data_IF_422427156141
#
_entry.id   IF_422427156141
#
_cell.length_a   1.000
_cell.length_b   1.000
_cell.length_c   1.000
_cell.angle_alpha   90.00
_cell.angle_beta   90.00
_cell.angle_gamma   90.00
#
_symmetry.space_group_name_H-M   'P 1'
#
loop_
_entity.id
_entity.type
_entity.pdbx_description
1 polymer ?
#
# COMPACT_ATOMS: atom_id res chain seq x y z
N UNK A 1 2.63 17.49 -14.24
CA UNK A 1 3.53 17.19 -13.79
C UNK A 1 5.06 16.76 -14.24
N UNK A 2 5.77 16.66 -14.16
CA UNK A 2 7.69 16.46 -14.57
C UNK A 2 8.54 15.92 -13.34
N UNK A 3 9.07 15.03 -13.62
CA UNK A 3 9.73 14.30 -12.93
C UNK A 3 11.20 14.89 -13.74
N UNK A 4 12.42 15.27 -13.20
CA UNK A 4 13.70 15.18 -13.75
C UNK A 4 14.38 14.58 -12.75
N UNK A 5 15.82 14.29 -13.41
CA UNK A 5 16.73 13.71 -12.95
C UNK A 5 17.68 14.37 -12.29
N UNK A 6 18.69 14.19 -11.69
CA UNK A 6 19.65 15.24 -11.04
C UNK A 6 20.66 16.34 -12.52
N UNK A 7 20.56 15.76 -13.37
CA UNK A 7 21.06 16.24 -15.26
C UNK A 7 19.58 17.47 -15.97
N UNK A 8 18.40 17.31 -15.09
CA UNK A 8 17.72 18.22 -15.40
C UNK A 8 16.54 17.46 -16.49
N UNK A 9 17.02 16.40 -17.24
CA UNK A 9 16.29 15.42 -17.92
C UNK A 9 14.81 15.00 -17.60
N UNK A 10 13.78 15.45 -18.19
CA UNK A 10 12.58 14.30 -17.72
C UNK A 10 12.67 13.25 -18.06
N UNK A 11 11.82 12.66 -17.17
CA UNK A 11 11.96 11.10 -17.00
C UNK A 11 10.54 10.50 -17.39
N UNK A 12 10.12 9.70 -17.71
CA UNK A 12 8.49 9.18 -18.17
C UNK A 12 7.80 9.13 -16.91
N UNK A 13 6.80 9.59 -16.47
CA UNK A 13 6.39 9.24 -15.21
C UNK A 13 4.66 8.60 -15.63
N UNK A 14 3.75 7.76 -15.46
CA UNK A 14 2.30 7.44 -15.00
C UNK A 14 1.71 8.20 -14.21
N UNK A 15 0.41 8.87 -14.26
CA UNK A 15 -0.02 9.60 -13.46
C UNK A 15 -1.84 8.51 -13.56
N UNK A 16 -2.47 8.15 -12.13
CA UNK A 16 -3.50 7.28 -11.88
C UNK A 16 -4.30 8.43 -10.76
N UNK A 17 -5.69 8.22 -10.85
CA UNK A 17 -5.94 9.20 -10.19
C UNK A 17 -6.68 7.70 -8.71
N UNK A 18 -6.25 7.72 -7.63
CA UNK A 18 -6.93 6.96 -6.71
C UNK A 18 -8.39 6.87 -6.72
N UNK A 19 -9.14 7.78 -6.44
CA UNK A 19 -10.42 7.96 -6.22
C UNK A 19 -11.35 9.07 -7.13
N UNK A 20 -12.03 8.34 -7.94
CA UNK A 20 -13.26 9.35 -9.22
C UNK A 20 -13.93 10.45 -8.04
N UNK A 21 -13.33 11.65 -8.39
CA UNK A 21 -14.08 13.25 -8.00
C UNK A 21 -12.93 13.21 -6.48
N UNK A 22 -12.15 12.63 -6.43
CA UNK A 22 -10.67 13.20 -5.53
C UNK A 22 -9.38 13.86 -6.57
N UNK A 23 -8.77 15.10 -5.43
CA UNK A 23 -8.00 15.53 -6.02
C UNK A 23 -6.84 14.70 -5.83
N UNK A 24 -6.78 13.28 -5.74
CA UNK A 24 -5.57 12.54 -5.03
C UNK A 24 -5.11 11.82 -6.54
N UNK A 25 -4.08 11.75 -6.48
CA UNK A 25 -3.15 10.97 -7.45
C UNK A 25 -2.07 10.08 -7.27
N UNK A 26 -2.00 8.75 -7.84
CA UNK A 26 -0.82 7.90 -7.47
C UNK A 26 -0.07 8.30 -8.93
N UNK A 27 1.35 8.79 -8.29
CA UNK A 27 2.40 9.10 -9.16
C UNK A 27 3.50 7.85 -9.49
N UNK A 28 3.90 7.39 -10.45
CA UNK A 28 4.57 5.74 -10.26
C UNK A 28 5.45 6.76 -11.61
N UNK A 29 6.95 6.41 -11.24
CA UNK A 29 8.25 6.38 -12.31
C UNK A 29 9.60 5.19 -11.58
N UNK A 30 9.83 4.99 -13.07
CA UNK A 30 11.20 4.52 -12.60
C UNK A 30 12.28 4.82 -12.64
N UNK A 31 13.22 4.98 -11.58
CA UNK A 31 14.12 5.68 -11.86
C UNK A 31 15.33 4.99 -12.81
N UNK A 32 16.29 5.46 -13.12
CA UNK A 32 16.96 4.40 -13.94
C UNK A 32 18.90 4.65 -13.98
N UNK A 33 18.62 5.49 -12.86
CA UNK A 33 19.87 6.42 -11.85
C UNK A 33 19.99 6.18 -10.65
N UNK A 34 20.74 6.01 -10.05
CA UNK A 34 21.13 6.68 -8.58
C UNK A 34 21.59 8.25 -8.53
N UNK A 35 20.68 9.16 -7.49
CA UNK A 35 20.67 10.06 -7.56
C UNK A 35 19.29 10.91 -7.04
N UNK A 36 19.79 12.14 -6.90
CA UNK A 36 18.30 12.82 -6.47
C UNK A 36 17.63 13.50 -7.99
N UNK A 37 16.25 13.06 -7.73
CA UNK A 37 15.39 13.95 -8.61
C UNK A 37 14.53 14.38 -7.91
N UNK A 38 14.00 15.04 -9.10
CA UNK A 38 13.33 16.59 -8.42
C UNK A 38 11.80 16.43 -9.27
N UNK A 39 10.66 16.47 -8.25
CA UNK A 39 9.32 16.22 -8.83
C UNK A 39 8.38 17.32 -8.91
N UNK A 40 8.28 18.40 -9.70
CA UNK A 40 7.69 19.30 -10.50
C UNK A 40 5.88 18.99 -11.02
N UNK A 41 5.27 19.47 -9.45
CA UNK A 41 3.71 19.27 -9.20
C UNK A 41 3.17 20.36 -9.89
N UNK A 42 2.32 20.66 -10.77
CA UNK A 42 1.10 22.16 -11.51
C UNK A 42 0.03 21.30 -11.36
N UNK A 43 -0.69 22.39 -11.23
CA UNK A 43 -2.28 22.22 -11.22
C UNK A 43 -2.43 23.46 -11.99
N UNK A 44 -3.18 23.34 -13.32
CA UNK A 44 -3.93 24.43 -14.29
C UNK A 44 -2.44 25.18 -14.43
N UNK A 45 -1.30 24.76 -14.58
CA UNK A 45 0.44 25.95 -15.06
C UNK A 45 0.67 26.76 -13.29
N UNK A 46 -0.05 26.31 -12.35
CA UNK A 46 0.79 26.71 -11.05
C UNK A 46 1.23 25.57 -10.30
N UNK A 47 2.22 26.01 -10.11
CA UNK A 47 2.90 24.91 -8.81
C UNK A 47 2.36 25.07 -8.09
N UNK A 48 1.91 23.81 -6.92
CA UNK A 48 1.04 23.56 -5.97
C UNK A 48 2.02 23.23 -4.99
N UNK A 49 1.58 23.41 -3.92
CA UNK A 49 2.05 23.87 -2.36
C UNK A 49 2.61 22.57 -1.72
N UNK A 50 4.13 22.67 -1.76
CA UNK A 50 4.89 21.82 -1.34
C UNK A 50 6.34 21.19 -2.51
N UNK A 51 5.59 21.57 -3.84
CA UNK A 51 5.98 21.34 -4.71
C UNK A 51 7.20 22.50 -5.57
N UNK A 52 8.44 22.44 -5.90
CA UNK A 52 8.89 20.87 -5.91
C UNK A 52 9.42 20.28 -4.97
N UNK A 53 9.82 18.88 -4.36
CA UNK A 53 10.09 18.28 -3.81
C UNK A 53 11.39 17.30 -4.36
N UNK A 54 11.97 16.60 -3.35
CA UNK A 54 12.90 15.82 -3.96
C UNK A 54 12.88 14.12 -3.46
N UNK A 55 13.03 13.42 -4.30
CA UNK A 55 13.39 12.19 -3.97
C UNK A 55 14.58 10.79 -4.03
N UNK A 56 15.13 10.91 -3.17
CA UNK A 56 16.85 10.43 -3.47
C UNK A 56 16.62 8.79 -3.87
N UNK A 57 17.12 8.49 -4.73
CA UNK A 57 17.20 6.90 -4.82
C UNK A 57 18.70 6.30 -5.17
N UNK A 58 18.66 5.63 -3.86
CA UNK A 58 20.18 4.86 -3.55
C UNK A 58 20.14 3.53 -3.52
N UNK A 59 21.27 3.00 -4.04
CA UNK A 59 21.87 1.60 -3.97
C UNK A 59 21.21 0.72 -2.66
N UNK A 60 20.43 -0.20 -3.24
CA UNK A 60 20.08 -1.65 -2.33
C UNK A 60 21.44 -2.37 -1.70
N UNK A 61 22.09 -1.81 -0.53
CA UNK A 61 23.23 -2.86 -0.08
C UNK A 61 22.91 -4.22 0.64
N UNK A 62 22.42 -5.36 -0.21
CA UNK A 62 22.14 -6.58 1.01
C UNK A 62 22.58 -7.50 0.47
N UNK A 63 23.98 -7.68 0.76
CA UNK A 63 24.66 -9.44 1.22
C UNK A 63 26.06 -9.75 0.59
N UNK A 64 27.52 -9.16 1.91
CA UNK A 64 28.23 -10.06 2.04
C UNK A 64 28.96 -10.05 3.35
N UNK A 65 28.87 -11.73 4.30
CA UNK A 65 29.34 -11.96 5.27
C UNK A 65 30.54 -11.56 5.90
N UNK A 66 30.77 -11.06 6.94
CA UNK A 66 32.12 -11.96 7.60
C UNK A 66 33.19 -10.78 8.32
N UNK A 67 33.38 -10.88 9.62
CA UNK A 67 34.53 -10.66 10.33
C UNK A 67 34.89 -9.29 11.23
N UNK A 68 34.88 -9.78 12.75
CA UNK A 68 34.98 -8.68 13.58
C UNK A 68 36.50 -9.70 14.47
N UNK A 69 37.21 -9.23 14.88
CA UNK A 69 37.61 -7.71 15.83
C UNK A 69 38.59 -6.61 14.85
N UNK A 70 39.38 -5.58 15.72
CA UNK A 70 39.69 -5.47 16.99
C UNK A 70 39.91 -3.91 16.56
N UNK A 71 39.39 -2.67 17.36
CA UNK A 71 39.99 -1.76 18.26
C UNK A 71 40.60 -0.35 17.58
N UNK A 72 40.15 0.70 18.38
CA UNK A 72 40.34 1.78 18.70
C UNK A 72 40.65 2.55 17.28
N UNK A 73 39.90 4.10 17.35
CA UNK A 73 39.92 5.33 18.07
C UNK A 73 38.26 6.48 17.98
N UNK A 74 38.71 7.00 19.26
CA UNK A 74 37.44 7.80 19.72
C UNK A 74 37.35 9.13 18.40
N UNK A 75 35.97 9.38 18.35
CA UNK A 75 35.86 11.12 18.14
C UNK A 75 34.51 11.18 18.49
N UNK A 76 33.99 11.71 19.74
CA UNK A 76 32.95 12.54 20.05
C UNK A 76 31.49 12.56 19.17
N UNK A 77 30.63 12.72 20.27
CA UNK A 77 29.24 13.00 19.93
C UNK A 77 28.72 14.80 20.21
N UNK A 78 28.93 15.16 19.08
CA UNK A 78 28.09 16.60 18.81
C UNK A 78 26.86 16.77 19.07
N UNK A 79 25.86 17.07 19.92
CA UNK A 79 24.23 17.83 19.75
C UNK A 79 24.13 18.23 19.22
N UNK A 80 23.45 18.67 18.36
CA UNK A 80 22.50 19.67 17.57
C UNK A 80 21.07 19.16 17.34
N UNK A 81 20.28 19.35 18.26
CA UNK A 81 19.57 21.13 18.68
C UNK A 81 18.96 21.17 17.37
N UNK A 82 17.41 21.47 17.66
CA UNK A 82 16.54 21.85 16.36
C UNK A 82 16.43 23.23 16.44
N UNK A 83 16.73 24.11 15.29
CA UNK A 83 16.49 25.81 15.43
C UNK A 83 15.58 25.73 14.91
N UNK A 84 14.28 26.08 15.86
CA UNK A 84 13.43 27.24 15.19
C UNK A 84 13.43 28.43 14.91
N UNK A 85 13.45 28.47 13.98
CA UNK A 85 13.17 30.31 12.90
C UNK A 85 12.10 30.96 13.91
N UNK A 86 12.68 31.59 14.78
CA UNK A 86 11.38 32.70 15.52
C UNK A 86 11.56 34.33 14.05
N UNK A 87 9.96 34.39 13.76
CA UNK A 87 9.83 35.56 12.96
C UNK A 87 9.82 36.53 14.64
N UNK A 88 10.55 37.63 14.23
CA UNK A 88 10.76 39.06 14.98
C UNK A 88 9.71 39.33 14.52
N UNK A 89 8.48 40.14 15.16
CA UNK A 89 7.55 40.93 14.64
C UNK A 89 7.75 42.01 16.15
N UNK A 90 8.10 43.53 15.78
CA UNK A 90 8.88 44.40 16.53
C UNK A 90 7.58 44.90 18.12
N UNK A 91 7.45 44.86 19.31
CA UNK A 91 7.13 46.16 20.45
C UNK A 91 7.11 46.95 20.16
N UNK A 92 6.01 47.53 19.52
CA UNK A 92 5.52 49.40 20.28
C UNK A 92 5.07 49.42 21.46
N UNK A 93 5.95 49.93 22.14
CA UNK A 93 5.83 50.67 23.63
C UNK A 93 4.59 51.49 23.25
N UNK A 94 3.08 51.49 23.28
CA UNK A 94 2.56 52.22 23.89
C UNK A 94 1.99 52.17 25.23
N UNK A 95 2.53 52.73 26.09
CA UNK A 95 2.31 53.20 27.61
C UNK A 95 0.94 53.67 27.05
N UNK A 96 -0.27 52.56 28.10
CA UNK A 96 -1.54 52.88 27.95
C UNK A 96 -2.38 52.22 29.54
N UNK A 97 -2.59 53.63 30.36
CA UNK A 97 -2.84 52.75 31.58
C UNK A 97 -3.83 52.11 31.62
N UNK A 98 -3.69 50.49 31.94
CA UNK A 98 -5.01 49.45 31.68
C UNK A 98 -5.25 49.79 33.11
N UNK A 99 -6.64 50.28 33.34
CA UNK A 99 -8.08 49.69 34.40
C UNK A 99 -7.95 48.04 34.22
N UNK A 100 -7.74 47.84 35.13
CA UNK A 100 -8.84 46.50 35.17
C UNK A 100 -10.02 45.90 34.88
N UNK A 101 -10.10 45.49 33.78
CA UNK A 101 -10.85 45.04 33.08
C UNK A 101 -11.19 43.65 32.98
N UNK A 102 -12.34 43.06 33.48
CA UNK A 102 -12.53 41.62 33.11
C UNK A 102 -12.44 40.87 32.17
N UNK A 103 -11.82 39.82 31.96
CA UNK A 103 -11.04 39.27 30.62
C UNK A 103 -12.44 38.49 30.59
N UNK A 104 -12.78 38.37 29.22
CA UNK A 104 -13.74 37.53 28.40
C UNK A 104 -13.82 36.57 28.69
N UNK A 105 -14.57 35.43 28.78
CA UNK A 105 -14.94 33.78 28.88
C UNK A 105 -13.97 33.74 28.01
N UNK A 106 -13.39 31.83 27.80
CA UNK A 106 -12.71 31.70 27.14
C UNK A 106 -12.50 30.10 27.34
N UNK A 107 -12.42 29.70 25.96
CA UNK A 107 -12.08 27.59 26.36
C UNK A 107 -10.82 27.77 25.69
N UNK A 108 -9.65 27.11 26.59
CA UNK A 108 -8.78 26.81 26.30
C UNK A 108 -7.86 25.78 25.86
N UNK A 109 -8.87 24.50 26.22
CA UNK A 109 -8.63 23.40 25.84
C UNK A 109 -9.99 22.84 25.59
N UNK A 110 -10.23 22.20 23.74
CA UNK A 110 -11.09 21.32 23.75
C UNK A 110 -10.86 19.89 23.25
N UNK A 111 -11.59 18.90 24.02
CA UNK A 111 -11.33 17.61 23.63
C UNK A 111 -11.86 16.99 22.16
N UNK A 112 -11.21 17.74 21.37
CA UNK A 112 -11.53 17.52 19.72
C UNK A 112 -11.62 15.97 19.42
N UNK A 113 -11.30 14.94 20.47
CA UNK A 113 -11.62 13.41 20.35
C UNK A 113 -11.31 12.86 21.35
N UNK A 114 -12.24 11.99 21.87
CA UNK A 114 -12.84 11.66 22.93
C UNK A 114 -13.07 9.87 22.65
N UNK A 115 -12.32 9.00 23.55
CA UNK A 115 -13.26 7.44 24.05
C UNK A 115 -14.92 7.60 24.25
N UNK A 116 -15.39 6.65 23.61
CA UNK A 116 -16.76 6.01 24.40
C UNK A 116 -16.45 5.36 25.91
N UNK A 117 -17.45 5.70 26.76
CA UNK A 117 -17.45 5.46 27.81
C UNK A 117 -15.36 6.11 29.21
N UNK A 118 -15.30 7.18 28.06
CA UNK A 118 -14.47 8.03 28.92
C UNK A 118 -14.60 9.79 29.53
N UNK A 119 -14.07 9.80 30.09
CA UNK A 119 -14.15 11.68 30.78
C UNK A 119 -13.62 12.26 29.52
N UNK A 120 -14.34 12.91 28.67
CA UNK A 120 -13.94 14.17 27.98
C UNK A 120 -13.82 15.25 28.75
N UNK A 121 -12.84 16.16 29.33
CA UNK A 121 -12.69 17.17 29.63
C UNK A 121 -12.25 18.48 28.82
N UNK A 122 -13.05 19.67 29.17
CA UNK A 122 -12.75 20.81 28.79
C UNK A 122 -12.36 21.82 29.52
N UNK A 123 -11.73 22.53 29.50
CA UNK A 123 -11.01 24.29 30.44
C UNK A 123 -11.76 25.30 30.10
N UNK A 124 -12.44 25.75 30.94
CA UNK A 124 -13.07 27.14 30.94
C UNK A 124 -12.52 28.03 31.58
N UNK A 125 -11.66 29.18 31.12
CA UNK A 125 -11.45 30.42 31.77
C UNK A 125 -12.48 31.42 32.23
N UNK A 126 -12.94 31.94 33.28
CA UNK A 126 -14.14 33.00 33.37
C UNK A 126 -13.94 33.53 34.20
N UNK A 127 -14.74 34.99 34.11
CA UNK A 127 -14.61 35.68 35.37
C UNK A 127 -14.85 34.85 37.30
N UNK A 128 -14.36 35.26 38.18
CA UNK A 128 -14.68 34.84 39.14
C UNK A 128 -16.03 35.17 39.55
N UNK A 129 -16.86 33.99 39.98
CA UNK A 129 -18.44 34.09 40.28
C UNK A 129 -19.11 34.04 38.99
N UNK A 130 -18.71 33.78 37.83
CA UNK A 130 -20.05 34.00 36.77
C UNK A 130 -20.52 32.56 36.67
N UNK A 131 -21.95 32.74 36.60
CA UNK A 131 -22.94 31.63 35.89
C UNK A 131 -22.49 31.34 34.80
N UNK A 132 -22.23 29.66 34.90
CA UNK A 132 -22.11 28.78 33.86
C UNK A 132 -22.74 27.78 33.25
N UNK A 133 -23.58 27.77 31.97
CA UNK A 133 -24.35 26.63 31.45
C UNK A 133 -23.57 25.84 30.63
N UNK A 134 -24.10 24.50 30.67
CA UNK A 134 -23.08 23.20 29.49
C UNK A 134 -23.97 22.67 29.34
N UNK A 135 -24.48 22.52 27.97
CA UNK A 135 -24.96 21.53 27.15
C UNK A 135 -24.33 20.89 26.54
N UNK A 136 -24.14 19.54 26.48
CA UNK A 136 -23.51 18.60 25.27
C UNK A 136 -24.55 17.10 24.74
N UNK A 137 -24.96 17.29 23.89
CA UNK A 137 -25.78 16.88 22.78
C UNK A 137 -24.76 15.76 22.27
N UNK A 138 -25.24 14.31 21.88
CA UNK A 138 -24.78 13.00 21.73
C UNK A 138 -25.14 13.44 19.76
N UNK A 139 -24.52 12.52 19.53
CA UNK A 139 -24.98 12.35 17.67
C UNK A 139 -25.77 12.08 17.63
N UNK A 140 -26.92 11.28 18.57
CA UNK A 140 -28.62 11.51 18.62
C UNK A 140 -29.55 12.20 18.92
N UNK A 141 -29.18 13.44 19.53
CA UNK A 141 -29.49 14.71 19.73
C UNK A 141 -29.67 14.68 21.19
N UNK A 142 -29.34 13.36 22.11
CA UNK A 142 -29.64 13.34 23.60
C UNK A 142 -28.77 14.06 23.98
N UNK A 143 -29.03 14.80 25.31
CA UNK A 143 -28.37 15.35 26.61
C UNK A 143 -27.16 14.90 27.12
N UNK A 144 -26.41 14.92 27.24
CA UNK A 144 -25.55 13.89 28.30
C UNK A 144 -25.40 14.81 29.38
N UNK A 145 -25.53 14.13 30.86
CA UNK A 145 -24.81 14.50 32.13
C UNK A 145 -23.33 15.54 31.96
N UNK A 146 -23.23 17.52 32.69
CA UNK A 146 -22.10 17.35 32.72
C UNK A 146 -21.92 17.78 34.11
N UNK A 147 -20.07 17.47 34.26
CA UNK A 147 -20.06 17.81 35.74
C UNK A 147 -19.03 18.88 35.37
N UNK A 148 -19.08 19.72 36.75
CA UNK A 148 -18.39 21.25 36.53
C UNK A 148 -17.64 21.41 37.96
N UNK A 149 -15.87 21.00 37.69
CA UNK A 149 -15.46 21.07 38.72
C UNK A 149 -14.37 22.41 38.73
N UNK A 150 -14.45 23.34 39.86
CA UNK A 150 -13.49 24.52 40.02
C UNK A 150 -11.52 24.04 40.32
N UNK A 151 -10.97 24.37 39.61
CA UNK A 151 -9.95 24.46 39.86
C UNK A 151 -9.10 26.00 40.13
N UNK A 152 -9.05 26.24 41.65
CA UNK A 152 -8.38 27.32 42.34
C UNK A 152 -6.85 27.46 41.66
N UNK A 153 -6.52 28.00 40.44
CA UNK A 153 -5.01 28.04 40.31
C UNK A 153 -4.84 29.57 40.04
N UNK A 154 -4.91 30.49 41.04
CA UNK A 154 -4.72 31.75 40.21
C UNK A 154 -5.56 32.82 40.34
N UNK A 155 -5.52 34.33 39.67
CA UNK A 155 -6.45 35.31 39.71
C UNK A 155 -7.77 35.17 38.59
N UNK A 156 -7.88 33.84 38.06
CA UNK A 156 -8.63 33.59 36.70
C UNK A 156 -9.72 32.33 37.70
N UNK A 157 -10.65 32.46 37.53
CA UNK A 157 -11.52 30.52 38.03
C UNK A 157 -11.47 30.35 36.51
N UNK A 158 -10.42 28.87 36.25
CA UNK A 158 -10.58 27.47 35.72
C UNK A 158 -11.13 26.66 36.00
N UNK A 159 -12.58 26.45 35.42
CA UNK A 159 -13.67 25.47 35.29
C UNK A 159 -13.05 24.30 34.70
N UNK A 160 -13.21 23.15 34.97
CA UNK A 160 -13.02 22.05 34.15
C UNK A 160 -14.42 21.13 34.01
N UNK A 161 -14.67 21.31 33.18
CA UNK A 161 -16.27 20.76 32.39
C UNK A 161 -15.66 19.67 32.25
N UNK A 162 -16.54 18.26 32.29
CA UNK A 162 -16.44 17.04 32.12
C UNK A 162 -18.00 16.30 31.88
N UNK A 163 -17.32 15.45 30.92
CA UNK A 163 -18.70 14.68 30.47
C UNK A 163 -18.41 12.95 30.00
N UNK A 164 -19.31 11.90 30.07
CA UNK A 164 -18.94 10.53 29.38
C UNK A 164 -19.30 10.41 28.18
N UNK A 165 -19.11 10.24 27.02
CA UNK A 165 -19.63 10.45 25.74
C UNK A 165 -20.29 8.76 25.98
N UNK A 166 -21.27 7.79 25.07
CA UNK A 166 -22.11 7.09 25.68
C UNK A 166 -21.78 6.47 24.48
N UNK A 167 -21.89 7.32 22.81
CA UNK A 167 -22.10 6.91 21.68
C UNK A 167 -20.80 7.56 20.85
N UNK A 168 -20.96 6.59 19.72
CA UNK A 168 -19.46 7.50 18.75
C UNK A 168 -20.46 8.34 17.89
N UNK A 169 -19.68 9.54 17.56
CA UNK A 169 -20.20 10.62 16.53
C UNK A 169 -19.98 11.63 17.06
N UNK A 170 -20.59 12.83 16.59
CA UNK A 170 -20.10 14.25 16.58
C UNK A 170 -21.05 14.81 17.92
N UNK A 171 -20.34 15.05 19.45
CA UNK A 171 -21.44 15.63 20.22
C UNK A 171 -20.57 17.30 20.39
N UNK A 172 -21.83 17.90 20.43
CA UNK A 172 -21.63 19.21 19.93
C UNK A 172 -21.95 20.30 21.70
N UNK A 173 -21.40 20.64 22.04
CA UNK A 173 -20.92 21.48 23.41
C UNK A 173 -20.99 22.62 23.50
N UNK A 174 -22.58 23.04 23.48
CA UNK A 174 -22.85 24.61 24.20
C UNK A 174 -22.28 25.16 25.45
N UNK A 175 -21.86 26.74 25.31
CA UNK A 175 -21.40 27.09 26.39
C UNK A 175 -21.94 28.04 26.54
N UNK A 176 -22.70 29.37 27.70
CA UNK A 176 -22.98 30.38 28.00
C UNK A 176 -22.56 30.23 30.19
N UNK A 177 -22.05 31.60 29.51
CA UNK A 177 -21.33 32.43 30.49
C UNK A 177 -22.32 33.45 30.86
N UNK A 178 -23.22 33.98 32.29
CA UNK A 178 -23.91 34.27 32.21
C UNK A 178 -24.79 35.03 31.15
N UNK A 179 -25.32 34.16 30.60
CA UNK A 179 -26.54 34.09 29.83
C UNK A 179 -25.73 34.70 28.08
N UNK A 180 -24.77 34.32 28.07
CA UNK A 180 -23.70 35.34 26.77
C UNK A 180 -23.07 33.80 26.22
N UNK A 181 -23.06 33.48 25.04
CA UNK A 181 -22.57 32.24 24.42
C UNK A 181 -21.28 32.48 24.34
N UNK A 182 -20.55 31.65 24.68
CA UNK A 182 -19.05 31.94 24.19
C UNK A 182 -18.75 31.75 23.54
N UNK A 183 -17.15 32.61 22.92
CA UNK A 183 -16.62 32.48 21.45
C UNK A 183 -16.34 31.18 20.94
N UNK A 184 -17.15 30.84 19.73
CA UNK A 184 -16.69 29.62 19.33
C UNK A 184 -17.49 28.34 19.48
N UNK A 185 -18.43 28.83 20.40
CA UNK A 185 -19.13 28.02 20.84
C UNK A 185 -20.66 27.63 19.41
N UNK A 186 -21.48 26.30 18.99
CA UNK A 186 -20.88 25.14 19.80
C UNK A 186 -19.83 24.41 19.30
N UNK A 187 -19.42 23.83 20.34
CA UNK A 187 -17.54 23.40 19.92
C UNK A 187 -18.05 21.76 19.95
N UNK A 188 -16.83 20.68 18.55
CA UNK A 188 -17.68 19.40 18.42
C UNK A 188 -16.39 18.83 19.20
N UNK A 189 -16.56 17.95 19.88
CA UNK A 189 -15.83 16.82 20.32
C UNK A 189 -16.29 15.05 19.75
N UNK A 190 -15.14 14.83 18.67
CA UNK A 190 -15.65 13.96 17.67
C UNK A 190 -15.51 12.58 18.85
N UNK A 191 -16.05 11.32 18.77
CA UNK A 191 -16.20 10.43 19.72
C UNK A 191 -15.99 9.02 18.70
N UNK A 192 -15.00 8.27 19.24
CA UNK A 192 -14.81 7.26 18.72
C UNK A 192 -14.63 5.77 19.81
N UNK A 193 -14.65 4.66 19.07
CA UNK A 193 -15.13 3.16 20.04
C UNK A 193 -14.11 2.38 19.28
N UNK A 194 -12.96 1.82 19.68
CA UNK A 194 -11.84 0.82 19.09
C UNK A 194 -12.92 -0.56 19.54
N UNK A 195 -13.67 -0.68 20.51
CA UNK A 195 -14.38 -1.93 20.29
C UNK A 195 -15.63 -2.38 19.34
N UNK A 196 -15.68 -1.54 19.06
CA UNK A 196 -16.30 -1.83 17.14
C UNK A 196 -15.56 -1.66 15.89
N UNK A 197 -14.52 -1.57 15.96
CA UNK A 197 -13.47 -1.95 14.70
C UNK A 197 -13.49 -3.72 14.94
N UNK A 198 -14.36 -4.65 13.65
CA UNK A 198 -14.49 -5.84 13.78
C UNK A 198 -13.03 -6.13 12.77
N UNK A 199 -12.52 -7.45 13.12
CA UNK A 199 -11.40 -8.06 12.27
C UNK A 199 -12.15 -9.21 11.88
N UNK A 200 -12.23 -9.36 10.57
CA UNK A 200 -12.33 -10.58 9.73
C UNK A 200 -11.29 -12.31 10.23
N UNK A 201 -11.71 -12.89 9.42
CA UNK A 201 -10.52 -14.33 9.78
C UNK A 201 -9.63 -13.90 9.46
N UNK A 202 -8.52 -14.37 9.99
CA UNK A 202 -7.04 -14.21 9.27
C UNK A 202 -6.98 -15.51 9.09
N UNK A 203 -6.49 -15.89 7.51
CA UNK A 203 -6.12 -17.53 7.42
C UNK A 203 -4.48 -17.39 7.59
N UNK A 204 -4.27 -19.26 7.85
CA UNK A 204 -2.89 -19.16 7.81
C UNK A 204 -2.35 -18.55 6.74
N UNK A 205 -0.92 -18.40 6.63
CA UNK A 205 0.25 -18.46 5.69
C UNK A 205 0.77 -19.18 4.91
N UNK A 206 1.12 -18.64 3.55
CA UNK A 206 1.99 -19.62 3.08
C UNK A 206 3.60 -18.64 2.62
N UNK A 207 4.82 -19.06 2.68
CA UNK A 207 5.99 -18.29 2.19
C UNK A 207 5.65 -17.66 1.30
N UNK A 208 6.23 -16.43 1.33
CA UNK A 208 6.11 -15.66 0.16
C UNK A 208 4.98 -16.05 -0.53
N UNK A 209 3.90 -16.21 0.05
CA UNK A 209 2.69 -15.86 -0.49
C UNK A 209 1.40 -15.06 0.02
N UNK A 210 0.97 -13.44 -0.49
CA UNK A 210 0.19 -12.60 0.19
C UNK A 210 -1.05 -13.27 1.13
N UNK A 211 -0.94 -12.95 2.31
CA UNK A 211 -2.03 -13.55 3.83
C UNK A 211 -3.07 -12.05 3.33
N UNK A 212 -4.22 -12.37 3.07
CA UNK A 212 -5.40 -11.22 3.11
C UNK A 212 -6.82 -10.99 4.23
N UNK A 213 -6.80 -10.21 4.64
CA UNK A 213 -7.75 -10.22 5.84
C UNK A 213 -8.84 -8.80 5.83
N UNK A 214 -9.80 -9.18 5.77
CA UNK A 214 -10.86 -7.34 6.23
C UNK A 214 -10.59 -6.80 7.79
N UNK A 215 -10.94 -5.70 7.65
CA UNK A 215 -10.99 -4.71 8.81
C UNK A 215 -12.08 -4.41 8.48
N UNK A 216 -12.94 -3.45 9.27
CA UNK A 216 -14.20 -2.82 9.31
C UNK A 216 -14.00 -1.92 10.51
N UNK A 217 -13.93 -0.70 9.81
CA UNK A 217 -14.09 0.07 10.87
C UNK A 217 -15.58 1.30 11.01
N UNK A 218 -16.03 0.43 9.93
CA UNK A 218 -17.43 1.47 10.27
C UNK A 218 -18.43 2.37 11.04
N UNK A 219 -18.21 1.03 12.43
CA UNK A 219 -19.23 1.80 13.39
C UNK A 219 -17.80 2.19 14.64
N UNK A 220 -16.68 2.37 14.14
CA UNK A 220 -15.99 2.97 15.18
C UNK A 220 -15.95 4.23 15.38
N UNK A 221 -16.54 5.04 14.40
CA UNK A 221 -16.39 6.49 14.26
C UNK A 221 -14.66 6.96 13.64
N UNK A 222 -14.52 8.36 13.80
CA UNK A 222 -13.25 8.77 13.23
C UNK A 222 -12.19 8.69 13.67
N UNK A 223 -11.03 7.77 13.58
CA UNK A 223 -9.52 8.20 13.91
C UNK A 223 -8.70 7.10 13.09
N UNK A 224 -7.39 7.05 13.47
CA UNK A 224 -6.38 6.55 12.70
C UNK A 224 -6.54 4.96 13.13
N UNK A 225 -5.97 3.93 12.03
CA UNK A 225 -6.02 2.73 11.99
C UNK A 225 -4.50 2.19 11.56
N UNK A 226 -3.77 1.87 12.37
CA UNK A 226 -2.35 1.09 12.54
C UNK A 226 -2.34 -0.47 12.43
N UNK A 227 -1.78 -0.77 11.73
CA UNK A 227 -1.64 -2.87 11.49
C UNK A 227 0.02 -2.44 11.57
N UNK A 228 0.52 -3.45 12.25
CA UNK A 228 1.92 -3.96 12.38
C UNK A 228 2.14 -5.43 12.50
N UNK A 229 2.61 -5.89 11.44
CA UNK A 229 2.87 -7.58 11.38
C UNK A 229 4.40 -7.18 12.11
N UNK A 230 4.77 -8.16 13.22
CA UNK A 230 6.21 -8.25 13.53
C UNK A 230 6.53 -6.99 14.01
N UNK A 231 5.27 -6.30 14.93
CA UNK A 231 5.86 -5.03 15.36
C UNK A 231 6.53 -4.05 13.88
N UNK A 232 6.46 -4.20 12.98
CA UNK A 232 6.29 -3.16 12.15
C UNK A 232 7.74 -3.95 10.90
N UNK A 233 8.26 -5.11 11.19
CA UNK A 233 9.21 -5.68 10.46
C UNK A 233 8.69 -6.61 9.01
N UNK A 234 7.75 -6.37 8.65
CA UNK A 234 7.22 -7.09 8.04
C UNK A 234 5.64 -5.89 7.23
N UNK A 235 6.57 -5.63 5.69
CA UNK A 235 5.84 -4.49 5.63
C UNK A 235 3.84 -4.96 5.18
N UNK A 236 3.29 -4.24 5.45
CA UNK A 236 1.91 -4.69 5.22
C UNK A 236 0.97 -3.20 4.50
N UNK A 237 0.56 -4.02 3.33
CA UNK A 237 -0.85 -3.06 2.61
C UNK A 237 -2.28 -2.99 3.13
N UNK A 238 -2.46 -1.92 2.97
CA UNK A 238 -4.08 -1.34 3.26
C UNK A 238 -4.92 -1.06 2.01
N UNK A 239 -5.87 -1.65 1.61
CA UNK A 239 -6.14 -1.34 0.10
C UNK A 239 -7.78 -1.02 0.98
N UNK A 240 -8.51 -0.10 0.74
CA UNK A 240 -9.81 0.54 0.43
C UNK A 240 -10.54 0.09 -0.16
N UNK A 241 -12.10 -0.63 0.78
CA UNK A 241 -13.08 -1.36 -0.16
C UNK A 241 -14.03 -0.55 -0.01
N UNK A 242 -13.85 1.00 0.27
CA UNK A 242 -14.93 1.92 0.96
C UNK A 242 -15.61 1.74 1.83
N UNK A 243 -16.68 2.08 2.56
CA UNK A 243 -18.06 2.26 3.73
C UNK A 243 -16.96 1.84 4.90
N UNK A 244 -15.54 2.65 5.44
CA UNK A 244 -15.07 2.36 6.26
C UNK A 244 -14.37 0.69 6.44
N UNK A 245 -14.36 -0.07 5.18
CA UNK A 245 -13.60 -1.22 5.03
C UNK A 245 -12.29 -1.11 4.55
N UNK A 246 -11.93 -1.99 4.91
CA UNK A 246 -10.43 -2.00 4.31
C UNK A 246 -9.55 -3.63 4.52
N UNK A 247 -9.00 -4.18 3.00
CA UNK A 247 -7.91 -5.14 3.26
C UNK A 247 -7.02 -4.90 3.69
N UNK A 248 -6.42 -5.68 4.05
CA UNK A 248 -4.74 -5.32 5.22
C UNK A 248 -4.43 -6.64 4.40
N UNK A 249 -2.95 -6.79 3.69
CA UNK A 249 -2.49 -8.04 3.40
C UNK A 249 -0.92 -7.41 3.63
N UNK A 250 -0.17 -8.54 3.94
CA UNK A 250 1.18 -9.14 4.13
C UNK A 250 1.65 -10.33 3.55
N UNK A 251 3.13 -10.13 3.07
CA UNK A 251 3.90 -11.09 2.65
C UNK A 251 5.08 -11.94 3.53
N UNK A 252 4.55 -12.97 4.21
CA UNK A 252 5.25 -13.75 5.55
C UNK A 252 6.81 -14.33 4.65
N UNK A 253 7.83 -13.88 4.68
CA UNK A 253 9.30 -14.29 4.44
C UNK A 253 9.91 -15.73 5.49
N UNK A 254 9.23 -15.59 6.48
CA UNK A 254 9.71 -17.14 7.80
C UNK A 254 8.55 -17.87 7.72
N UNK A 255 9.38 -18.75 8.67
CA UNK A 255 8.43 -20.13 8.90
C UNK A 255 8.15 -20.05 9.96
N UNK A 256 7.67 -19.18 10.48
CA UNK A 256 7.37 -18.64 11.89
C UNK A 256 5.92 -18.03 12.19
N UNK A 257 5.39 -18.27 13.58
CA UNK A 257 4.10 -17.22 13.49
C UNK A 257 4.27 -15.72 13.55
N UNK A 258 3.23 -14.81 12.59
CA UNK A 258 3.05 -13.94 12.21
C UNK A 258 2.71 -12.98 13.22
N UNK A 259 2.69 -12.14 14.55
CA UNK A 259 2.24 -11.20 15.16
C UNK A 259 1.67 -10.17 14.35
N UNK A 260 0.18 -9.98 14.39
CA UNK A 260 -0.34 -8.81 13.74
C UNK A 260 -1.13 -8.29 14.65
N UNK A 261 -0.74 -7.15 15.11
CA UNK A 261 -1.17 -5.75 15.98
C UNK A 261 -2.02 -5.07 15.14
N UNK A 262 -3.36 -4.75 15.72
CA UNK A 262 -4.31 -3.70 15.05
C UNK A 262 -4.14 -3.10 16.07
N UNK A 263 -4.20 -1.34 16.21
CA UNK A 263 -4.80 -0.44 16.49
C UNK A 263 -5.78 0.31 15.87
N UNK A 264 -6.81 1.09 17.18
CA UNK A 264 -7.13 2.17 16.67
C UNK A 264 -7.32 3.90 17.73
N UNK A 265 -6.60 4.83 16.93
CA UNK A 265 -6.01 5.80 17.58
C UNK A 265 -5.22 5.66 18.97
N UNK A 266 -4.73 4.43 18.83
CA UNK A 266 -3.34 4.12 19.23
C UNK A 266 -3.77 2.72 20.65
N UNK A 267 -4.98 2.48 20.65
CA UNK A 267 -5.57 1.66 21.08
C UNK A 267 -5.44 0.28 20.51
N UNK A 268 -5.62 -0.93 21.48
CA UNK A 268 -5.77 -2.20 20.65
C UNK A 268 -6.83 -2.38 20.24
N UNK A 269 -7.65 -2.92 19.39
CA UNK A 269 -8.88 -3.33 19.07
C UNK A 269 -9.05 -4.40 19.62
N UNK A 270 -10.13 -5.01 19.55
CA UNK A 270 -10.30 -6.19 20.32
C UNK A 270 -10.20 -7.60 19.60
N UNK A 271 -9.15 -8.68 20.16
CA UNK A 271 -8.56 -9.80 19.49
C UNK A 271 -7.24 -9.32 19.37
N UNK A 272 -6.98 -8.25 19.26
CA UNK A 272 -5.39 -7.68 18.95
C UNK A 272 -4.54 -8.11 20.11
N UNK A 273 -3.02 -8.81 20.11
CA UNK A 273 -2.75 -9.32 18.58
C UNK A 273 -3.05 -10.65 17.88
N UNK A 274 -3.46 -10.60 16.93
CA UNK A 274 -3.47 -12.28 16.00
C UNK A 274 -2.43 -12.66 15.99
N UNK A 275 -2.46 -13.74 15.45
CA UNK A 275 -1.43 -14.53 14.73
C UNK A 275 -1.76 -15.10 13.97
N UNK A 276 -0.93 -15.05 12.73
CA UNK A 276 -1.31 -15.97 11.28
C UNK A 276 -0.18 -17.26 11.89
N UNK A 277 0.09 -17.83 11.78
CA UNK A 277 0.70 -19.05 11.34
C UNK A 277 1.01 -19.52 10.32
N UNK A 278 2.36 -19.34 10.01
CA UNK A 278 2.69 -19.74 8.90
C UNK A 278 2.78 -21.45 9.12
N UNK A 279 1.80 -21.95 8.18
CA UNK A 279 1.65 -23.04 8.67
C UNK A 279 2.15 -24.22 7.33
N UNK A 280 2.73 -24.73 7.55
CA UNK A 280 2.80 -26.00 6.81
C UNK A 280 1.66 -26.98 7.41
N UNK A 281 0.66 -26.41 7.84
CA UNK A 281 -0.50 -27.13 8.52
C UNK A 281 -1.87 -27.60 7.31
N UNK A 282 -1.13 -26.63 5.98
CA UNK A 282 -1.46 -28.00 5.03
C UNK A 282 -0.34 -29.30 5.09
N UNK A 283 -0.25 -30.58 5.42
CA UNK A 283 0.43 -31.46 5.02
C UNK A 283 0.87 -31.69 4.05
N UNK A 284 0.82 -30.94 2.90
CA UNK A 284 1.53 -30.50 1.61
C UNK A 284 1.92 -29.12 1.03
N UNK A 285 2.34 -28.75 1.09
CA UNK A 285 3.10 -27.77 0.34
C UNK A 285 3.50 -28.55 -1.45
N UNK A 286 2.97 -26.85 -1.85
CA UNK A 286 3.32 -27.06 -3.88
C UNK A 286 3.43 -25.64 -3.83
N UNK A 287 4.50 -25.91 -4.78
CA UNK A 287 5.23 -24.69 -5.63
C UNK A 287 5.60 -25.19 -6.94
N UNK A 288 5.94 -24.09 -7.26
CA UNK A 288 6.83 -24.65 -8.75
C UNK A 288 6.78 -23.50 -9.54
N UNK A 289 7.26 -23.06 -10.76
CA UNK A 289 7.04 -22.36 -12.02
C UNK A 289 6.17 -22.78 -12.83
N UNK A 290 5.94 -24.58 -12.58
CA UNK A 290 4.78 -25.03 -13.26
C UNK A 290 3.26 -24.87 -12.66
N UNK A 291 3.31 -23.91 -12.01
CA UNK A 291 2.15 -23.41 -11.71
C UNK A 291 1.52 -22.20 -11.83
N UNK A 292 2.24 -21.92 -12.81
CA UNK A 292 2.53 -20.17 -13.20
C UNK A 292 2.14 -19.80 -14.96
N UNK A 293 3.15 -18.92 -15.44
CA UNK A 293 3.47 -18.83 -16.90
C UNK A 293 4.26 -20.14 -17.65
N UNK A 294 3.54 -20.92 -18.32
CA UNK A 294 4.28 -21.97 -18.69
C UNK A 294 4.44 -21.69 -20.24
N UNK A 295 5.62 -21.81 -20.99
CA UNK A 295 5.82 -21.73 -22.75
C UNK A 295 5.65 -23.44 -22.92
N UNK A 296 4.90 -23.26 -24.05
CA UNK A 296 3.76 -24.44 -24.86
C UNK A 296 5.10 -25.40 -25.78
N UNK A 297 5.63 -26.23 -25.80
CA UNK A 297 6.11 -27.43 -26.14
C UNK A 297 7.51 -28.03 -25.01
N UNK A 298 7.46 -26.88 -23.96
CA UNK A 298 8.63 -27.03 -22.69
C UNK A 298 7.74 -27.44 -21.79
N UNK A 299 8.90 -28.66 -21.20
CA UNK A 299 8.22 -29.37 -19.92
C UNK A 299 8.32 -27.84 -18.69
N UNK A 300 7.14 -28.03 -17.82
CA UNK A 300 7.01 -27.31 -16.92
C UNK A 300 6.94 -28.10 -15.66
N UNK A 301 7.73 -27.67 -14.00
CA UNK A 301 7.57 -28.68 -13.07
C UNK A 301 7.14 -27.52 -11.91
N UNK A 302 7.15 -28.65 -11.14
CA UNK A 302 6.35 -27.92 -9.95
C UNK A 302 6.35 -29.14 -8.48
N UNK A 303 6.38 -28.90 -7.49
CA UNK A 303 6.77 -29.53 -6.69
C UNK A 303 6.04 -29.65 -5.46
N UNK A 304 5.59 -31.21 -4.87
CA UNK A 304 4.67 -31.59 -3.68
C UNK A 304 5.67 -31.64 -2.40
N UNK A 305 5.79 -31.52 -1.65
CA UNK A 305 5.83 -31.77 -0.20
C UNK A 305 5.01 -31.69 0.64
N UNK A 306 5.61 -33.31 1.33
CA UNK A 306 4.67 -34.06 2.73
C UNK A 306 5.09 -33.65 3.81
N UNK A 307 6.29 -33.69 4.06
CA UNK A 307 7.08 -33.16 5.28
C UNK A 307 7.20 -35.04 5.82
N UNK A 308 6.84 -35.91 5.22
CA UNK A 308 6.52 -37.46 5.94
C UNK A 308 7.35 -38.31 4.80
N UNK A 309 8.33 -38.96 5.13
CA UNK A 309 9.57 -39.49 4.16
C UNK A 309 8.75 -41.10 3.50
N UNK A 310 7.81 -41.42 4.55
CA UNK A 310 6.48 -42.69 4.06
C UNK A 310 5.54 -41.82 3.32
N UNK A 311 5.50 -40.83 2.60
CA UNK A 311 4.26 -40.37 2.09
C UNK A 311 4.34 -41.51 0.57
N UNK A 312 3.00 -41.62 0.04
CA UNK A 312 2.52 -42.30 -0.71
C UNK A 312 2.21 -40.96 -1.82
N UNK A 313 2.39 -41.64 -3.17
CA UNK A 313 1.88 -40.95 -4.49
C UNK A 313 0.84 -40.17 -4.37
N UNK A 314 1.24 -38.61 -4.80
CA UNK A 314 -0.25 -37.83 -5.34
C UNK A 314 -0.74 -38.35 -6.79
N UNK A 315 -2.19 -38.28 -6.13
CA UNK A 315 -2.37 -38.11 -7.69
C UNK A 315 -2.52 -37.08 -8.46
N UNK A 316 -2.42 -36.73 -9.92
CA UNK A 316 -2.38 -35.52 -10.29
C UNK A 316 -3.17 -35.52 -11.63
N UNK A 317 -3.46 -34.60 -11.85
CA UNK A 317 -4.53 -34.52 -13.23
C UNK A 317 -4.31 -33.14 -13.84
N UNK A 318 -3.33 -33.16 -15.18
CA UNK A 318 -3.63 -32.05 -16.11
C UNK A 318 -4.51 -31.74 -17.02
N UNK A 319 -5.74 -30.66 -17.13
CA UNK A 319 -6.82 -30.10 -17.92
C UNK A 319 -6.05 -29.68 -18.82
N UNK A 320 -6.13 -29.23 -20.17
CA UNK A 320 -5.83 -28.58 -21.14
C UNK A 320 -7.20 -27.73 -21.30
N UNK A 321 -7.08 -26.24 -21.96
CA UNK A 321 -8.12 -25.52 -22.89
C UNK A 321 -9.30 -25.93 -23.18
N UNK A 322 -8.78 -27.15 -23.73
CA UNK A 322 -10.32 -27.78 -24.41
C UNK A 322 -10.90 -29.44 -23.72
N UNK A 323 -10.55 -29.22 -22.56
CA UNK A 323 -10.61 -30.61 -21.65
C UNK A 323 -9.87 -31.62 -21.84
N UNK A 324 -8.52 -31.99 -22.27
CA UNK A 324 -8.37 -32.77 -22.70
C UNK A 324 -7.50 -32.83 -21.36
N UNK A 325 -6.98 -34.38 -21.12
CA UNK A 325 -6.02 -34.72 -20.11
C UNK A 325 -4.40 -34.71 -20.67
N UNK A 326 -3.49 -33.95 -20.09
CA UNK A 326 -2.10 -33.85 -20.04
C UNK A 326 -1.59 -34.73 -19.58
N UNK A 327 -0.39 -35.28 -20.17
CA UNK A 327 0.72 -36.41 -19.12
C UNK A 327 1.26 -35.87 -18.64
N UNK A 328 1.14 -36.87 -17.28
CA UNK A 328 1.91 -36.03 -15.99
C UNK A 328 3.17 -36.87 -15.83
N UNK A 329 4.59 -36.92 -15.29
CA UNK A 329 4.94 -38.02 -14.61
C UNK A 329 5.07 -36.66 -13.01
N UNK A 330 5.53 -38.29 -12.30
CA UNK A 330 5.84 -37.32 -10.75
C UNK A 330 7.19 -38.23 -10.23
N UNK A 331 7.40 -38.01 -9.82
CA UNK A 331 8.88 -38.37 -9.09
C UNK A 331 8.81 -37.72 -7.76
N UNK A 332 9.40 -39.23 -7.10
CA UNK A 332 9.58 -39.21 -5.34
C UNK A 332 11.02 -39.11 -5.49
N UNK A 333 11.36 -37.76 -4.55
CA UNK A 333 12.61 -37.62 -4.06
C UNK A 333 13.13 -38.79 -2.99
N UNK A 334 14.23 -39.34 -3.45
CA UNK A 334 15.08 -40.30 -2.72
C UNK A 334 15.64 -40.07 -1.37
N UNK A 335 15.89 -38.41 -1.53
CA UNK A 335 16.48 -37.44 -0.25
C UNK A 335 15.91 -36.88 1.08
N UNK A 336 14.43 -36.51 -0.10
CA UNK A 336 13.49 -35.68 0.60
C UNK A 336 13.07 -36.30 1.77
N UNK A 337 12.16 -35.48 2.59
CA UNK A 337 11.29 -35.81 3.80
C UNK A 337 9.66 -35.86 2.83
N UNK A 338 9.48 -36.77 2.13
CA UNK A 338 8.24 -36.57 0.96
C UNK A 338 8.18 -35.97 0.03
N UNK A 339 8.80 -35.32 -0.35
CA UNK A 339 8.88 -34.41 -2.08
C UNK A 339 8.89 -35.63 -2.87
N UNK A 340 7.90 -34.78 -3.84
CA UNK A 340 7.39 -35.16 -5.38
C UNK A 340 7.98 -34.26 -6.17
N UNK A 341 8.93 -34.48 -6.99
CA UNK A 341 9.05 -33.80 -8.75
C UNK A 341 7.88 -33.88 -9.83
N UNK A 342 6.85 -32.28 -10.11
CA UNK A 342 5.41 -33.17 -11.07
C UNK A 342 6.34 -32.36 -11.87
N UNK A 343 6.39 -32.64 -13.31
CA UNK A 343 6.60 -32.78 -14.75
C UNK A 343 5.48 -32.85 -15.97
N UNK A 344 5.29 -32.19 -16.70
CA UNK A 344 4.22 -32.17 -17.58
C UNK A 344 4.74 -30.81 -18.52
N UNK A 345 4.09 -30.91 -20.09
CA UNK A 345 4.64 -30.24 -21.26
C UNK A 345 3.07 -29.67 -21.88
N UNK A 346 2.93 -28.56 -21.70
CA UNK A 346 1.61 -28.06 -22.52
C UNK A 346 1.29 -28.18 -23.74
N UNK A 347 0.70 -28.71 -24.74
CA UNK A 347 0.89 -28.46 -25.86
C UNK A 347 0.07 -27.80 -26.78
N UNK A 348 -1.19 -26.76 -25.76
CA UNK A 348 -1.63 -25.75 -26.51
C UNK A 348 -1.34 -24.53 -25.67
N UNK A 349 -1.67 -22.90 -26.23
CA UNK A 349 -2.27 -21.86 -25.63
C UNK A 349 -3.03 -21.65 -24.62
N UNK A 350 -3.03 -21.31 -23.20
CA UNK A 350 -4.33 -21.11 -22.90
C UNK A 350 -3.75 -21.67 -20.96
N UNK A 351 -5.13 -21.85 -20.83
CA UNK A 351 -5.59 -21.86 -18.78
C UNK A 351 -5.10 -23.44 -19.02
N UNK A 352 -4.53 -24.12 -18.10
CA UNK A 352 -4.14 -25.27 -17.94
C UNK A 352 -4.88 -25.48 -16.42
N UNK A 353 -5.55 -26.16 -16.46
CA UNK A 353 -6.00 -26.85 -15.00
C UNK A 353 -5.48 -28.29 -13.81
N UNK A 354 -4.98 -27.67 -13.01
CA UNK A 354 -4.37 -29.03 -12.44
C UNK A 354 -4.97 -29.38 -10.91
N UNK A 355 -4.90 -30.31 -11.23
CA UNK A 355 -5.95 -30.92 -9.87
C UNK A 355 -4.61 -31.48 -8.93
N UNK A 356 -4.87 -31.66 -7.69
CA UNK A 356 -3.77 -32.69 -6.90
C UNK A 356 -4.58 -33.57 -5.67
N UNK A 357 -4.67 -34.55 -6.10
CA UNK A 357 -5.41 -34.80 -4.75
C UNK A 357 -3.87 -35.98 -3.49
N UNK A 358 -4.17 -36.13 -2.30
CA UNK A 358 -3.42 -36.78 -1.68
C UNK A 358 -4.18 -37.82 -0.72
N UNK A 359 -4.19 -39.19 -1.15
CA UNK A 359 -5.34 -40.28 -0.33
C UNK A 359 -6.83 -40.56 -0.56
N UNK A 360 -7.14 -39.66 -1.90
CA UNK A 360 -8.38 -39.31 -2.31
C UNK A 360 -8.86 -37.90 -1.46
N UNK A 361 -8.01 -36.97 -0.97
CA UNK A 361 -8.13 -35.98 -0.63
C UNK A 361 -7.66 -34.46 -1.47
N UNK A 362 -8.29 -34.20 -1.92
CA UNK A 362 -7.77 -32.74 -2.60
C UNK A 362 -7.05 -31.73 -1.80
N UNK A 363 -6.13 -31.32 -2.52
CA UNK A 363 -5.06 -30.44 -1.69
C UNK A 363 -3.86 -29.57 -2.36
N UNK A 364 -4.95 -28.08 -1.99
CA UNK A 364 -4.29 -27.13 -2.57
C UNK A 364 -4.79 -26.50 -3.96
N UNK A 365 -5.46 -27.72 -4.44
CA UNK A 365 -5.63 -27.41 -5.78
C UNK A 365 -7.40 -27.39 -6.23
N UNK A 366 -8.04 -26.73 -7.47
CA UNK A 366 -7.24 -26.78 -8.55
C UNK A 366 -6.37 -25.47 -9.16
N UNK A 367 -5.07 -25.83 -9.28
CA UNK A 367 -3.75 -24.40 -9.39
C UNK A 367 -4.73 -24.48 -10.94
N UNK A 368 -3.98 -22.87 -11.50
CA UNK A 368 -4.33 -22.42 -13.04
C UNK A 368 -2.84 -21.86 -13.50
N UNK A 369 -2.16 -23.15 -14.72
CA UNK A 369 -1.46 -22.53 -15.25
C UNK A 369 -1.26 -21.80 -16.55
N UNK A 370 -0.69 -20.72 -16.87
CA UNK A 370 -1.26 -20.14 -17.94
C UNK A 370 -0.10 -20.36 -19.08
N UNK A 371 -0.72 -20.91 -20.08
CA UNK A 371 0.60 -21.75 -20.79
C UNK A 371 0.52 -20.62 -22.12
N UNK A 372 1.39 -20.03 -23.15
CA UNK A 372 1.74 -19.05 -23.64
C UNK A 372 2.89 -19.77 -24.70
N UNK A 373 2.89 -19.05 -25.89
CA UNK A 373 3.46 -19.25 -27.27
C UNK A 373 3.80 -17.67 -27.72
N UNK A 374 4.94 -17.37 -27.47
CA UNK A 374 6.01 -16.40 -28.18
C UNK A 374 6.12 -16.53 -29.41
N UNK A 375 5.72 -17.61 -30.60
CA UNK A 375 6.12 -17.53 -31.48
C UNK A 375 4.41 -18.01 -32.06
N UNK A 376 3.48 -17.44 -31.66
CA UNK A 376 2.15 -17.05 -32.13
C UNK A 376 1.84 -15.44 -31.57
N UNK A 377 3.04 -14.80 -31.51
CA UNK A 377 2.92 -13.05 -31.86
C UNK A 377 3.56 -12.79 -32.76
N UNK A 378 3.10 -11.87 -34.15
CA UNK A 378 3.58 -11.13 -34.94
C UNK A 378 3.71 -9.88 -34.75
N UNK A 379 4.72 -9.72 -35.10
CA UNK A 379 6.12 -7.97 -35.76
C UNK A 379 5.30 -7.86 -37.20
N UNK A 380 4.42 -6.60 -37.24
CA UNK A 380 4.53 -6.41 -38.58
C UNK A 380 4.71 -4.69 -38.98
N UNK A 381 5.50 -4.52 -39.51
CA UNK A 381 6.03 -2.85 -40.49
C UNK A 381 5.11 -2.58 -41.54
N UNK A 382 4.83 -1.79 -41.24
CA UNK A 382 3.58 -1.13 -42.45
C UNK A 382 4.21 -0.27 -43.09
N UNK A 383 5.04 0.40 -42.84
CA UNK A 383 5.97 1.05 -44.02
C UNK A 383 7.22 1.67 -43.62
N UNK A 384 8.46 1.51 -44.71
CA UNK A 384 9.80 2.20 -44.29
C UNK A 384 10.17 3.32 -43.79
N UNK A 385 10.97 3.28 -42.46
CA UNK A 385 11.15 4.29 -41.37
C UNK A 385 12.29 5.80 -41.69
N UNK A 386 11.14 6.65 -42.22
CA UNK A 386 12.05 7.66 -42.70
C UNK A 386 12.56 8.88 -41.64
N UNK A 387 13.52 9.51 -41.88
CA UNK A 387 14.12 10.28 -40.59
C UNK A 387 13.58 11.66 -40.57
N UNK A 388 13.00 11.83 -39.39
CA UNK A 388 12.50 12.75 -38.76
C UNK A 388 10.61 12.71 -39.04
N UNK A 389 9.62 11.24 -39.78
CA UNK A 389 8.43 11.41 -39.25
C UNK A 389 8.84 9.96 -38.68
N UNK A 390 7.43 10.26 -37.91
CA UNK A 390 6.45 9.61 -37.22
C UNK A 390 6.59 7.57 -38.11
N UNK A 391 6.93 6.52 -37.53
CA UNK A 391 6.72 5.18 -38.17
C UNK A 391 6.25 4.59 -37.34
N UNK A 392 5.47 3.65 -37.56
CA UNK A 392 4.59 2.57 -36.73
C UNK A 392 4.63 1.49 -37.22
N UNK A 393 5.05 0.15 -36.34
CA UNK A 393 4.81 -0.60 -36.39
C UNK A 393 3.75 -1.59 -35.49
N UNK A 394 3.13 -2.85 -35.87
CA UNK A 394 1.92 -3.29 -35.14
C UNK A 394 2.52 -5.14 -34.92
N UNK A 395 1.97 -4.99 -33.35
CA UNK A 395 2.30 -6.03 -32.67
C UNK A 395 0.88 -6.91 -32.38
N UNK A 396 0.70 -8.05 -32.84
CA UNK A 396 -0.79 -8.97 -32.36
C UNK A 396 -0.25 -10.34 -31.96
N UNK A 397 -0.63 -9.99 -30.51
CA UNK A 397 -0.47 -11.27 -29.35
C UNK A 397 -1.18 -11.87 -29.01
N UNK A 398 -2.41 -11.93 -30.01
CA UNK A 398 -3.74 -12.72 -29.55
C UNK A 398 -4.46 -13.68 -29.40
N UNK A 399 -3.25 -15.05 -30.25
CA UNK A 399 -2.76 -16.13 -30.00
C UNK A 399 -1.88 -16.98 -29.04
N UNK A 400 -1.32 -15.80 -28.57
CA UNK A 400 0.39 -15.90 -27.95
C UNK A 400 -0.28 -16.46 -26.21
N UNK A 401 -1.34 -15.92 -26.20
CA UNK A 401 -1.46 -16.28 -24.69
C UNK A 401 -1.20 -15.42 -23.39
N UNK A 402 -1.23 -15.26 -21.93
CA UNK A 402 -1.52 -14.54 -20.94
C UNK A 402 0.03 -14.24 -21.28
N UNK A 403 0.67 -12.69 -21.08
CA UNK A 403 1.57 -12.64 -20.91
C UNK A 403 2.28 -10.72 -20.89
N UNK A 404 3.53 -10.64 -20.86
CA UNK A 404 3.56 -9.59 -21.12
C UNK A 404 4.76 -9.11 -22.04
N UNK A 405 4.71 -8.10 -22.55
CA UNK A 405 5.68 -7.55 -23.66
C UNK A 405 6.67 -6.74 -23.43
N UNK A 406 7.81 -6.96 -24.17
CA UNK A 406 8.68 -5.97 -23.45
C UNK A 406 9.25 -5.61 -25.51
N UNK A 407 9.11 -3.81 -25.55
CA UNK A 407 10.03 -3.39 -26.63
C UNK A 407 10.63 -2.41 -26.63
N UNK A 408 11.95 -2.81 -27.66
CA UNK A 408 12.96 -2.22 -27.32
C UNK A 408 13.04 -1.65 -29.18
N UNK A 409 13.56 0.10 -29.11
CA UNK A 409 13.76 -0.01 -30.52
C UNK A 409 15.21 0.68 -30.16
N UNK A 410 16.55 0.66 -30.62
CA UNK A 410 17.24 0.92 -30.38
C UNK A 410 18.20 0.77 -31.99
N UNK A 411 19.26 2.12 -31.71
CA UNK A 411 19.98 2.66 -33.08
C UNK A 411 21.58 2.74 -32.05
N UNK A 412 22.24 1.83 -32.70
CA UNK A 412 23.92 2.06 -32.51
C UNK A 412 23.34 1.34 -31.20
N UNK A 413 23.02 0.42 -30.36
CA UNK A 413 22.72 0.14 -29.24
C UNK A 413 21.89 1.55 -28.20
N UNK A 414 21.60 2.70 -28.68
CA UNK A 414 21.21 3.74 -27.76
C UNK A 414 19.10 3.53 -28.12
N UNK A 415 18.82 3.42 -26.81
CA UNK A 415 17.27 3.34 -26.74
C UNK A 415 16.65 4.94 -27.46
N UNK A 416 15.43 4.10 -28.44
CA UNK A 416 14.90 5.12 -29.45
C UNK A 416 13.04 5.14 -28.25
N UNK A 417 13.15 6.53 -28.15
CA UNK A 417 11.49 6.87 -27.74
C UNK A 417 10.73 5.96 -28.41
N UNK A 418 9.91 5.04 -28.10
CA UNK A 418 8.81 4.86 -28.71
C UNK A 418 7.02 5.02 -28.01
N UNK A 419 6.29 4.87 -28.45
CA UNK A 419 5.17 5.05 -27.76
C UNK A 419 4.09 4.01 -28.16
N UNK A 420 3.08 3.15 -27.69
CA UNK A 420 2.95 2.39 -27.14
C UNK A 420 0.98 2.54 -27.49
N UNK A 421 0.18 2.07 -27.82
CA UNK A 421 -0.87 2.03 -28.15
C UNK A 421 -1.89 1.00 -28.58
N UNK A 422 -2.51 0.41 -27.11
CA UNK A 422 -3.37 -0.58 -27.56
C UNK A 422 -4.78 -0.32 -28.77
N UNK A 423 -4.37 -1.44 -29.97
CA UNK A 423 -5.52 -0.86 -30.78
C UNK A 423 -7.01 -2.09 -30.43
N UNK A 424 -6.72 -3.46 -30.11
CA UNK A 424 -7.87 -4.35 -29.46
C UNK A 424 -6.92 -5.06 -28.57
N UNK A 425 -8.03 -5.74 -27.98
CA UNK A 425 -7.28 -7.40 -27.39
C UNK A 425 -6.03 -7.81 -27.87
N UNK A 426 -5.08 -7.63 -26.88
CA UNK A 426 -3.31 -8.04 -27.37
C UNK A 426 -3.18 -7.79 -28.66
N UNK A 427 -3.73 -6.83 -28.82
CA UNK A 427 -2.77 -5.75 -30.50
C UNK A 427 -2.24 -4.37 -30.15
N UNK A 428 -1.15 -3.95 -30.11
CA UNK A 428 -0.56 -2.99 -30.31
C UNK A 428 -0.09 -2.11 -31.43
N UNK A 429 -0.09 -1.10 -31.25
CA UNK A 429 0.73 -0.27 -32.27
C UNK A 429 1.77 0.40 -32.10
N UNK A 430 2.82 0.67 -31.83
CA UNK A 430 3.85 1.54 -31.99
C UNK A 430 4.39 1.85 -32.67
N UNK A 431 4.60 3.49 -32.17
CA UNK A 431 5.51 4.61 -33.11
C UNK A 431 6.50 4.92 -32.39
N UNK A 432 7.57 5.31 -33.25
CA UNK A 432 9.05 6.04 -33.18
C UNK A 432 9.33 7.16 -34.33
N UNK A 433 10.11 8.11 -34.00
CA UNK A 433 10.60 8.83 -35.04
C UNK A 433 12.09 8.52 -35.09
N UNK A 434 12.75 8.32 -36.06
CA UNK A 434 13.80 7.92 -36.29
C UNK A 434 14.57 9.21 -36.62
N UNK A 435 15.78 9.89 -35.59
CA UNK A 435 16.27 11.00 -36.05
C UNK A 435 17.91 10.79 -36.71
N UNK A 436 17.80 9.75 -37.14
CA UNK A 436 19.44 9.43 -38.00
C UNK A 436 18.79 7.86 -38.88
N UNK A 437 19.99 8.43 -39.80
CA UNK A 437 19.70 7.61 -41.12
C UNK A 437 20.30 6.60 -41.30
N UNK A 438 20.04 5.44 -40.06
CA UNK A 438 20.84 4.20 -39.44
C UNK A 438 19.96 3.24 -39.64
N UNK A 439 20.48 2.18 -39.29
CA UNK A 439 19.74 0.74 -39.26
C UNK A 439 19.01 0.95 -37.98
N UNK A 440 18.11 0.84 -37.66
CA UNK A 440 17.02 0.83 -35.91
C UNK A 440 16.52 -0.60 -35.92
N UNK A 441 17.03 -1.12 -34.77
CA UNK A 441 16.42 -2.60 -34.70
C UNK A 441 15.53 -2.35 -33.65
N UNK A 442 14.65 -3.57 -34.15
CA UNK A 442 12.85 -3.80 -33.25
C UNK A 442 13.33 -4.84 -32.09
N UNK A 443 13.33 -4.71 -31.27
CA UNK A 443 13.16 -6.22 -30.38
C UNK A 443 12.02 -6.18 -29.68
N UNK A 444 11.46 -7.06 -29.53
CA UNK A 444 10.02 -7.49 -28.95
C UNK A 444 10.63 -8.65 -28.15
N UNK A 445 10.08 -8.85 -27.01
CA UNK A 445 9.91 -10.18 -26.62
C UNK A 445 8.37 -10.35 -25.69
N UNK A 446 7.78 -11.42 -25.95
CA UNK A 446 7.12 -12.05 -24.74
C UNK A 446 7.74 -13.01 -23.33
N UNK A 447 6.61 -12.76 -22.59
CA UNK A 447 7.37 -13.23 -21.45
C UNK A 447 9.13 -13.59 -21.28
N UNK A 448 9.64 -12.84 -21.96
CA UNK A 448 11.06 -12.98 -22.18
C UNK A 448 11.53 -13.83 -23.22
N UNK A 449 10.70 -14.03 -23.95
CA UNK A 449 11.16 -15.20 -25.37
C UNK A 449 11.05 -14.31 -26.35
N UNK A 450 11.67 -13.96 -27.58
CA UNK A 450 11.69 -13.26 -28.75
C UNK A 450 10.94 -13.65 -29.14
N UNK A 451 9.69 -12.50 -29.44
CA UNK A 451 8.68 -12.71 -31.28
C UNK A 451 9.11 -13.05 -32.76
N UNK A 452 8.71 -13.85 -33.26
CA UNK A 452 8.87 -13.40 -34.61
C UNK A 452 8.95 -12.51 -35.29
N UNK A 453 10.06 -12.19 -36.04
CA UNK A 453 9.61 -10.61 -36.85
C UNK A 453 11.20 -9.54 -36.21
N UNK A 454 12.28 -9.85 -37.16
CA UNK A 454 13.48 -9.46 -36.96
C UNK A 454 13.54 -8.49 -37.96
N UNK A 455 13.46 -6.70 -37.32
CA UNK A 455 13.13 -5.78 -38.41
C UNK A 455 13.80 -4.46 -37.54
#
# INVERSE_FOLDING_TARGET
>A
MAIKDSDGIIIPSHVSQLESGSAKFLVTFNPTSLGTFTVNVTFNKEVIKGSPFEVKIVENLSNVQGGVPSDTSTLESTKKKNIKKEKKDTKKEKNGIKKGGAKAPSVEKIPSLSRVGKHAILLLSSPPGSQIEVFVVDASRNELPVQILNDEEGDEEIKQIRFIPEIVGDHEISIKVDDMEVTGSPFICRVHDPTKIKVGEIPNGIINKPVHFVVDAAEAGVGNLEVAVNEGTIASMARALGHHKYEISFVPLENIDHKISIRFNNEAVPGSPFNCRIGSDAKFNIFGTGLERIPVGKPAEFTIQTGDSKAQMPEIEVIDPRGDKVPVTVEKDAKGKGEFTVNYTPKIVGNHVIEVKYQGQTIGSPFTSKAFDAGQARLSLEEEAIVGRACTFMIDAAKAGAGNMEIIVSVDGRNVPNFVQAESQAKFKVSFTPQEAKEHLISVKFNGFPIPGNF
#
